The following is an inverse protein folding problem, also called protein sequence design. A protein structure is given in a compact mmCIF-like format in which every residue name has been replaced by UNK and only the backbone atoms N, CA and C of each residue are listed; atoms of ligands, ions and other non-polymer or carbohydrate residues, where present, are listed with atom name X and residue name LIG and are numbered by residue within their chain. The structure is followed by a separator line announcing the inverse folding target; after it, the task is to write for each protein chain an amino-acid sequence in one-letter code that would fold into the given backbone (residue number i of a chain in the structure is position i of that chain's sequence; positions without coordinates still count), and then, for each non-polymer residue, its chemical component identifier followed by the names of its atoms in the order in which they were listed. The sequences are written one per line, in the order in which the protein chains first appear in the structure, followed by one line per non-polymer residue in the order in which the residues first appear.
data_IF_471673557778
#
_entry.id   IF_471673557778
#
_cell.length_a   1.000
_cell.length_b   1.000
_cell.length_c   1.000
_cell.angle_alpha   90.00
_cell.angle_beta   90.00
_cell.angle_gamma   90.00
#
_symmetry.space_group_name_H-M   'P 1'
#
loop_
_entity.id
_entity.type
_entity.pdbx_description
1 polymer ?
#
# COMPACT_ATOMS: atom_id res chain seq x y z
N UNK A 1 -28.12 57.56 -10.98
CA UNK A 1 -27.75 55.93 -11.56
C UNK A 1 -25.73 55.99 -11.50
N UNK A 2 -25.44 56.14 -10.55
CA UNK A 2 -23.89 55.88 -10.10
C UNK A 2 -23.34 54.97 -10.16
N UNK A 3 -22.60 54.73 -11.13
CA UNK A 3 -21.66 53.23 -11.32
C UNK A 3 -20.32 53.05 -10.22
N UNK A 4 -19.98 52.32 -9.92
CA UNK A 4 -18.79 52.19 -8.64
C UNK A 4 -17.66 52.98 -8.79
N UNK A 5 -17.16 53.44 -7.65
CA UNK A 5 -15.97 54.32 -8.05
C UNK A 5 -14.71 53.74 -8.02
N UNK A 6 -13.61 54.16 -8.62
CA UNK A 6 -12.28 53.88 -8.73
C UNK A 6 -11.81 53.03 -7.47
N UNK A 7 -12.11 53.65 -6.10
CA UNK A 7 -11.76 53.37 -4.81
C UNK A 7 -12.36 51.86 -4.67
N UNK A 8 -13.22 51.69 -5.01
CA UNK A 8 -13.85 50.04 -4.64
C UNK A 8 -13.22 49.24 -5.41
N UNK A 9 -12.92 49.25 -6.66
CA UNK A 9 -12.09 48.39 -7.44
C UNK A 9 -10.61 48.16 -7.16
N UNK A 10 -9.87 49.31 -6.57
CA UNK A 10 -8.67 49.31 -5.66
C UNK A 10 -9.13 48.12 -4.78
N UNK A 11 -10.16 48.58 -3.50
CA UNK A 11 -9.94 47.71 -2.57
C UNK A 11 -10.31 46.24 -2.24
N UNK A 12 -11.33 45.81 -3.69
CA UNK A 12 -11.59 44.47 -3.94
C UNK A 12 -10.17 44.00 -4.18
N UNK A 13 -9.70 44.68 -5.42
CA UNK A 13 -8.13 43.75 -6.06
C UNK A 13 -7.24 43.47 -4.48
N UNK A 14 -6.70 44.57 -3.91
CA UNK A 14 -6.60 44.17 -2.85
C UNK A 14 -6.93 43.18 -2.08
N UNK A 15 -7.90 43.07 -1.25
CA UNK A 15 -8.59 41.94 -0.45
C UNK A 15 -8.53 40.53 -1.66
N UNK A 16 -8.56 40.54 -2.68
CA UNK A 16 -8.57 39.61 -3.51
C UNK A 16 -6.52 39.13 -3.50
N UNK A 17 -6.01 39.84 -3.17
CA UNK A 17 -4.59 40.09 -3.68
C UNK A 17 -3.86 39.08 -1.83
N UNK A 18 -4.65 39.61 -0.78
CA UNK A 18 -4.55 39.21 0.52
C UNK A 18 -5.05 37.94 0.73
N UNK A 19 -6.22 37.42 0.08
CA UNK A 19 -7.05 36.18 0.07
C UNK A 19 -6.05 35.25 -0.44
N UNK A 20 -5.57 35.70 -2.29
CA UNK A 20 -4.48 34.84 -2.58
C UNK A 20 -2.89 34.38 -2.00
N UNK A 21 -2.67 35.19 -0.79
CA UNK A 21 -1.59 34.57 0.20
C UNK A 21 -1.50 33.88 1.43
N UNK A 22 -2.85 33.63 1.34
CA UNK A 22 -3.08 32.70 2.91
C UNK A 22 -3.67 31.33 1.76
N UNK A 23 -3.35 31.33 1.31
CA UNK A 23 -3.49 29.70 0.50
C UNK A 23 -2.22 29.20 0.09
N UNK A 24 -1.53 29.38 0.96
CA UNK A 24 0.04 28.46 0.78
C UNK A 24 -0.45 27.05 1.07
N UNK A 25 -0.17 25.92 0.58
CA UNK A 25 -0.18 24.62 1.41
C UNK A 25 0.42 25.09 2.56
N UNK A 26 -0.18 25.23 4.13
CA UNK A 26 0.61 24.43 4.93
C UNK A 26 1.62 22.71 4.71
N UNK A 27 2.46 22.81 4.18
CA UNK A 27 3.47 21.40 3.78
C UNK A 27 3.48 21.26 5.11
N UNK A 28 1.97 20.21 5.62
CA UNK A 28 3.05 19.23 7.13
C UNK A 28 4.27 19.16 7.23
N UNK A 29 5.21 20.06 8.07
CA UNK A 29 6.52 19.50 7.92
C UNK A 29 6.38 18.06 8.74
N UNK A 30 7.11 16.96 7.92
CA UNK A 30 7.01 15.60 8.79
C UNK A 30 7.32 15.60 10.64
N UNK A 31 7.27 15.16 11.61
CA UNK A 31 7.15 15.36 12.60
C UNK A 31 8.42 14.55 13.20
N UNK A 32 9.44 15.91 13.57
CA UNK A 32 10.61 15.78 14.33
C UNK A 32 10.89 14.75 15.00
N UNK A 33 10.26 14.12 15.93
CA UNK A 33 10.27 12.46 16.89
C UNK A 33 10.99 11.93 15.69
N UNK A 34 10.20 11.73 14.74
CA UNK A 34 10.03 10.71 13.60
C UNK A 34 11.28 10.72 13.08
N UNK A 35 11.78 12.33 12.39
CA UNK A 35 13.16 12.11 11.69
C UNK A 35 13.71 11.56 12.27
N UNK A 36 13.72 12.33 14.07
CA UNK A 36 15.39 12.02 14.60
C UNK A 36 15.36 10.33 14.93
N UNK A 37 14.14 9.71 14.97
CA UNK A 37 14.02 8.28 14.94
C UNK A 37 14.93 7.15 13.91
N UNK A 38 15.13 8.02 12.86
CA UNK A 38 16.41 7.65 11.84
C UNK A 38 17.64 7.65 11.95
N UNK A 39 18.37 8.06 13.30
CA UNK A 39 19.71 8.42 14.02
C UNK A 39 19.59 7.40 15.44
N UNK A 40 18.85 7.11 15.65
CA UNK A 40 18.61 5.60 17.01
C UNK A 40 18.73 4.60 16.49
N UNK A 41 19.10 3.67 17.06
CA UNK A 41 19.06 2.24 17.25
C UNK A 41 18.38 1.24 16.37
N UNK A 42 18.80 -0.03 15.79
CA UNK A 42 18.01 -0.55 14.50
C UNK A 42 16.98 -0.58 14.73
N UNK A 43 16.01 -1.09 15.59
CA UNK A 43 14.64 -0.97 15.38
C UNK A 43 13.86 0.48 15.69
N UNK A 44 14.33 1.84 16.97
CA UNK A 44 13.76 3.13 16.20
C UNK A 44 13.98 3.17 14.82
N UNK A 45 14.91 3.04 14.09
CA UNK A 45 14.98 3.18 12.55
C UNK A 45 14.49 2.35 11.72
N UNK A 46 14.04 1.23 11.52
CA UNK A 46 13.07 0.52 11.28
C UNK A 46 11.38 1.43 11.38
N UNK A 47 11.18 1.49 12.50
CA UNK A 47 9.80 2.40 13.09
C UNK A 47 9.56 3.08 12.53
N UNK A 48 10.64 4.69 12.61
CA UNK A 48 10.72 5.66 11.68
C UNK A 48 10.73 5.36 10.32
N UNK A 49 11.50 4.65 9.21
CA UNK A 49 11.28 4.22 8.19
C UNK A 49 9.71 3.93 7.84
N UNK A 50 9.33 2.80 8.12
CA UNK A 50 7.23 2.97 8.98
C UNK A 50 6.67 3.86 8.50
N UNK A 51 7.20 4.93 9.55
CA UNK A 51 6.57 5.90 9.95
C UNK A 51 6.52 7.33 8.78
N UNK A 52 7.78 7.03 8.41
CA UNK A 52 7.76 7.66 6.64
C UNK A 52 6.42 7.44 5.47
N UNK A 53 6.53 5.87 5.65
CA UNK A 53 5.68 5.34 4.93
C UNK A 53 4.45 5.60 4.82
N UNK A 54 3.82 5.89 6.36
CA UNK A 54 2.59 6.36 6.83
C UNK A 54 2.52 7.92 6.36
N UNK A 55 3.06 8.49 6.93
CA UNK A 55 3.58 10.10 7.02
C UNK A 55 2.76 10.54 5.11
N UNK A 56 3.95 9.70 4.43
CA UNK A 56 3.75 10.34 2.96
C UNK A 56 4.88 11.55 2.24
N UNK A 57 4.47 11.95 1.38
CA UNK A 57 4.39 13.27 0.71
C UNK A 57 6.41 13.34 0.38
N UNK A 58 6.76 14.48 -0.42
CA UNK A 58 7.75 14.58 -0.93
C UNK A 58 8.93 14.46 -0.01
N UNK A 59 8.64 14.95 1.37
CA UNK A 59 9.85 15.36 2.29
C UNK A 59 10.32 13.80 3.04
N UNK A 60 9.16 12.92 2.96
CA UNK A 60 9.70 11.28 3.27
C UNK A 60 10.21 10.67 2.68
N UNK A 61 10.16 11.09 1.07
CA UNK A 61 10.25 10.48 0.07
C UNK A 61 11.92 10.56 -0.02
N UNK A 62 12.40 12.47 0.31
CA UNK A 62 13.59 12.40 0.07
C UNK A 62 14.50 12.05 1.25
N UNK A 63 13.62 11.74 2.53
CA UNK A 63 14.63 11.32 3.38
C UNK A 63 14.75 10.00 3.14
N UNK A 64 14.02 9.13 2.66
CA UNK A 64 14.14 7.90 2.25
C UNK A 64 15.31 7.83 0.97
N UNK A 65 15.16 8.25 0.38
CA UNK A 65 16.97 8.47 -1.03
C UNK A 65 17.75 8.90 -0.17
N UNK A 66 17.58 9.47 0.51
CA UNK A 66 18.93 9.90 1.41
C UNK A 66 19.48 8.94 2.20
N UNK A 67 18.73 8.41 2.94
CA UNK A 67 19.05 6.89 3.42
C UNK A 67 19.66 5.91 2.73
N UNK A 68 18.72 5.74 1.58
CA UNK A 68 19.04 4.66 0.86
C UNK A 68 20.49 5.00 -0.22
N UNK A 69 20.71 6.35 -0.43
CA UNK A 69 21.94 6.82 -1.10
C UNK A 69 22.81 7.07 0.39
N UNK A 70 23.43 6.50 1.04
CA UNK A 70 24.19 6.82 2.30
C UNK A 70 24.27 7.86 2.37
N UNK A 71 23.14 8.74 2.38
CA UNK A 71 23.48 10.17 2.52
C UNK A 71 23.17 10.42 4.03
N UNK A 72 22.62 10.07 4.79
CA UNK A 72 22.32 10.35 5.55
C UNK A 72 23.33 9.54 6.95
N UNK A 73 23.10 10.59 8.01
CA UNK A 73 24.85 10.36 9.15
C UNK A 73 23.91 11.02 10.14
N UNK A 74 25.08 11.33 11.24
CA UNK A 74 24.76 11.35 12.71
C UNK A 74 26.15 12.75 12.86
N UNK A 75 25.81 13.85 13.63
CA UNK A 75 27.13 14.82 13.86
C UNK A 75 26.52 14.80 15.19
N UNK A 76 27.31 14.94 16.46
CA UNK A 76 27.05 15.14 17.74
C UNK A 76 25.68 14.74 18.31
N UNK A 77 25.09 13.83 17.88
CA UNK A 77 24.06 13.29 18.27
C UNK A 77 22.89 13.97 17.32
N UNK A 78 23.06 14.97 16.43
CA UNK A 78 21.84 15.26 15.41
C UNK A 78 21.80 13.93 14.25
N UNK A 79 20.52 14.09 13.48
CA UNK A 79 20.84 13.24 12.02
C UNK A 79 21.27 14.66 11.31
N UNK A 80 21.60 14.38 10.10
CA UNK A 80 22.28 15.25 9.39
C UNK A 80 22.13 14.32 7.86
N UNK A 81 22.06 15.08 6.73
CA UNK A 81 21.94 15.10 5.12
C UNK A 81 22.91 15.34 4.66
N UNK A 82 23.91 14.30 3.96
CA UNK A 82 25.04 14.70 3.67
C UNK A 82 25.14 15.02 2.10
N UNK A 83 25.13 16.23 1.74
CA UNK A 83 24.92 17.08 0.46
C UNK A 83 26.12 17.28 -0.39
N UNK A 84 26.10 17.57 -1.73
CA UNK A 84 26.78 18.16 -2.59
C UNK A 84 27.75 19.85 -1.53
N UNK A 85 26.86 20.36 -0.94
CA UNK A 85 27.68 21.91 -0.91
C UNK A 85 27.52 21.86 0.91
N UNK A 86 27.65 20.53 1.82
CA UNK A 86 27.98 20.48 2.74
C UNK A 86 26.95 19.80 3.86
N UNK A 87 26.60 19.74 5.15
CA UNK A 87 26.07 18.88 5.64
C UNK A 87 24.69 20.23 6.06
N UNK A 88 23.33 19.19 6.10
CA UNK A 88 22.54 20.09 6.28
C UNK A 88 21.44 19.34 7.81
N UNK A 89 20.46 19.87 8.56
CA UNK A 89 19.74 19.05 9.36
C UNK A 89 18.57 19.04 8.77
N UNK A 90 18.43 17.19 9.09
CA UNK A 90 17.80 16.13 8.36
C UNK A 90 15.89 16.99 8.87
N UNK A 91 15.55 17.27 10.15
CA UNK A 91 14.45 17.86 10.19
C UNK A 91 13.92 19.45 9.69
N UNK A 92 14.39 20.34 9.90
CA UNK A 92 14.66 21.66 9.51
C UNK A 92 14.94 21.96 7.80
N UNK A 93 16.24 21.04 7.34
CA UNK A 93 17.10 21.13 6.09
C UNK A 93 17.44 22.84 6.16
N UNK A 94 18.47 23.41 7.11
CA UNK A 94 19.20 24.01 7.32
C UNK A 94 20.39 23.80 7.13
N UNK A 95 21.38 25.01 6.59
CA UNK A 95 23.07 24.15 6.85
C UNK A 95 23.27 23.95 7.99
N UNK A 96 24.36 23.08 8.16
CA UNK A 96 25.39 22.94 9.47
C UNK A 96 26.70 23.75 8.34
N UNK A 97 27.38 24.38 9.89
CA UNK A 97 28.49 24.98 9.41
C UNK A 97 29.81 23.73 10.15
N UNK A 98 29.47 22.85 9.65
CA UNK A 98 30.89 21.66 9.88
C UNK A 98 31.06 20.88 8.67
N UNK A 99 32.46 19.96 8.50
CA UNK A 99 32.93 19.27 7.58
C UNK A 99 31.87 18.03 7.33
N UNK A 100 31.52 18.17 5.99
CA UNK A 100 30.85 16.71 5.67
C UNK A 100 31.55 15.33 5.93
N UNK A 101 32.93 15.33 6.52
CA UNK A 101 33.92 14.74 7.15
C UNK A 101 33.39 14.52 8.86
N UNK A 102 32.37 15.25 9.52
CA UNK A 102 32.30 14.96 10.47
C UNK A 102 30.98 13.70 11.03
N UNK A 103 30.87 13.97 9.60
CA UNK A 103 29.21 12.67 9.84
C UNK A 103 29.79 11.41 9.67
N UNK A 104 28.82 10.87 10.81
CA UNK A 104 29.35 9.28 10.75
C UNK A 104 27.76 8.90 10.26
N UNK A 105 27.96 8.04 8.96
CA UNK A 105 26.90 7.73 7.61
C UNK A 105 26.15 6.15 8.24
N UNK A 106 25.06 6.59 8.77
CA UNK A 106 24.36 5.66 8.73
C UNK A 106 24.28 3.89 7.67
N UNK A 107 24.68 3.56 8.50
CA UNK A 107 25.13 2.17 7.07
C UNK A 107 23.21 1.19 7.16
N UNK A 108 22.71 1.46 5.69
CA UNK A 108 22.28 0.18 5.17
C UNK A 108 22.24 -1.13 5.39
N UNK A 109 21.88 -1.82 5.81
CA UNK A 109 21.91 -3.42 5.66
C UNK A 109 20.26 -4.32 5.07
N UNK A 110 20.28 -4.93 4.82
CA UNK A 110 19.29 -5.81 3.68
C UNK A 110 18.01 -5.58 4.28
N UNK A 111 17.81 -5.62 5.66
CA UNK A 111 16.54 -5.38 6.19
C UNK A 111 16.50 -3.77 6.53
N UNK A 112 17.23 -3.17 6.59
CA UNK A 112 17.02 -1.73 5.93
C UNK A 112 16.34 -1.30 4.94
N UNK A 113 17.38 -2.09 4.26
CA UNK A 113 16.86 -2.02 2.52
C UNK A 113 15.61 -2.51 1.84
N UNK A 114 14.99 -3.50 2.84
CA UNK A 114 13.60 -4.02 2.75
C UNK A 114 12.81 -2.95 3.42
N UNK A 115 12.99 -2.51 4.40
CA UNK A 115 12.11 -1.29 5.26
C UNK A 115 11.86 -0.36 4.63
N UNK A 116 12.83 0.17 3.83
CA UNK A 116 12.93 1.36 2.42
C UNK A 116 12.10 1.11 1.88
N UNK A 117 12.41 0.17 0.96
CA UNK A 117 11.37 -0.37 -0.32
C UNK A 117 9.83 -0.45 0.43
N UNK A 118 9.77 -0.68 1.34
CA UNK A 118 8.19 -1.05 1.65
C UNK A 118 7.69 -0.21 2.74
N UNK A 119 8.53 1.29 2.72
CA UNK A 119 7.69 2.60 3.01
C UNK A 119 7.64 3.32 1.47
N UNK A 120 8.65 3.12 0.63
CA UNK A 120 8.29 3.55 -0.85
C UNK A 120 7.33 3.06 -1.06
N UNK A 121 7.13 1.51 -1.17
CA UNK A 121 5.95 1.21 -1.87
C UNK A 121 4.83 1.45 -1.28
N UNK A 122 4.21 2.09 0.39
CA UNK A 122 3.34 2.42 0.77
C UNK A 122 3.22 3.80 0.31
N UNK A 123 3.74 4.75 -0.49
CA UNK A 123 4.22 6.05 -1.05
C UNK A 123 3.51 5.95 -2.27
N UNK A 124 3.97 5.27 -2.89
CA UNK A 124 3.53 4.51 -4.54
C UNK A 124 2.27 3.92 -4.64
N UNK A 125 1.45 3.81 -3.48
CA UNK A 125 -0.17 3.43 -3.64
C UNK A 125 -1.02 4.33 -4.04
N UNK A 126 0.01 5.70 -3.91
CA UNK A 126 -0.80 7.18 -4.61
C UNK A 126 -0.63 7.47 -6.13
N UNK A 127 0.10 6.84 -6.92
CA UNK A 127 0.43 6.72 -7.88
C UNK A 127 -0.56 7.06 -9.15
N UNK A 128 -0.80 7.86 -9.94
CA UNK A 128 -1.44 7.28 -11.11
C UNK A 128 -1.69 6.74 -12.00
N UNK A 129 -0.31 5.71 -12.24
CA UNK A 129 -0.55 4.65 -13.01
C UNK A 129 -1.30 3.10 -12.37
N UNK A 130 -2.04 2.56 -12.53
CA UNK A 130 -2.11 0.99 -12.05
C UNK A 130 -1.22 0.25 -12.19
N UNK A 131 -0.27 0.20 -13.13
CA UNK A 131 0.89 -0.73 -12.79
C UNK A 131 1.58 -0.41 -11.61
N UNK A 132 2.10 0.62 -11.30
CA UNK A 132 2.72 1.20 -10.25
C UNK A 132 2.36 0.98 -9.30
N UNK A 133 0.49 1.63 -8.85
CA UNK A 133 0.00 0.94 -7.58
C UNK A 133 0.38 -0.79 -7.14
N UNK A 134 -0.23 -1.70 -8.67
CA UNK A 134 -0.19 -2.84 -8.75
C UNK A 134 1.35 -3.26 -8.01
N UNK A 135 2.82 -2.69 -8.56
CA UNK A 135 3.55 -3.52 -8.07
C UNK A 135 4.04 -3.09 -6.29
N UNK A 136 3.74 -1.79 -6.20
CA UNK A 136 3.55 -1.14 -4.92
C UNK A 136 2.62 -2.21 -4.13
N UNK A 137 1.32 -2.34 -4.42
CA UNK A 137 0.46 -3.40 -3.70
C UNK A 137 1.39 -4.62 -3.26
N UNK A 138 1.67 -5.38 -4.74
CA UNK A 138 2.59 -6.72 -4.37
C UNK A 138 3.29 -6.64 -3.15
N UNK A 139 4.91 -5.32 -3.42
CA UNK A 139 5.90 -5.46 -2.65
C UNK A 139 4.90 -5.59 -0.89
N UNK A 140 3.86 -4.49 -0.63
CA UNK A 140 2.80 -4.36 0.12
C UNK A 140 2.91 -6.11 0.43
N UNK A 141 2.13 -6.61 0.14
CA UNK A 141 1.73 -7.50 0.49
C UNK A 141 2.48 -9.26 0.55
N UNK A 142 3.62 -8.58 0.52
CA UNK A 142 4.69 -9.78 0.90
C UNK A 142 5.61 -9.15 2.33
N UNK A 143 6.04 -7.44 2.31
CA UNK A 143 6.59 -7.42 3.33
C UNK A 143 5.90 -6.42 3.92
N UNK A 144 4.68 -6.06 4.00
CA UNK A 144 4.23 -4.97 4.99
C UNK A 144 4.36 -5.33 6.81
N UNK A 145 4.64 -4.22 7.68
CA UNK A 145 4.13 -4.50 8.83
C UNK A 145 2.94 -3.81 9.20
N UNK A 146 2.15 -4.29 10.25
CA UNK A 146 0.70 -3.52 11.03
C UNK A 146 0.93 -2.20 10.77
N UNK A 147 1.80 -1.77 11.16
CA UNK A 147 2.00 0.07 10.94
C UNK A 147 1.28 0.72 9.83
N UNK A 148 1.99 -0.17 8.96
CA UNK A 148 1.04 0.54 7.75
C UNK A 148 -0.29 -0.37 6.85
N UNK A 149 -1.01 -0.64 7.86
CA UNK A 149 -2.58 -1.06 7.98
C UNK A 149 -3.28 0.57 7.48
N UNK A 150 -3.19 1.49 8.04
CA UNK A 150 -3.93 2.92 7.79
C UNK A 150 -3.64 3.31 6.45
N UNK A 151 -2.58 3.26 5.77
CA UNK A 151 -1.96 2.92 4.50
C UNK A 151 -3.16 2.39 3.14
N UNK A 152 -2.81 0.98 3.44
CA UNK A 152 -3.28 -0.11 3.12
C UNK A 152 -4.74 0.27 2.65
N UNK A 153 -5.56 0.68 3.73
CA UNK A 153 -6.90 0.25 4.14
C UNK A 153 -7.33 1.49 3.37
N UNK A 154 -6.69 3.09 3.74
CA UNK A 154 -6.72 4.47 2.42
C UNK A 154 -6.74 4.17 1.05
N UNK A 155 -5.89 3.18 1.10
CA UNK A 155 -5.81 2.74 -0.80
C UNK A 155 -6.74 2.01 -1.08
N UNK A 156 -6.82 0.81 -0.19
CA UNK A 156 -8.02 -0.01 -0.89
C UNK A 156 -9.40 0.56 -1.35
N UNK A 157 -10.07 1.78 -0.30
CA UNK A 157 -10.98 2.44 0.00
C UNK A 157 -10.78 3.10 -1.57
N UNK A 158 -10.19 3.85 -1.90
CA UNK A 158 -9.64 4.64 -3.30
C UNK A 158 -9.59 4.01 -4.26
N UNK A 159 -8.92 2.66 -4.47
CA UNK A 159 -8.84 1.71 -5.64
C UNK A 159 -10.43 1.51 -6.16
N UNK A 160 -9.93 2.27 -8.03
CA UNK A 160 -10.90 1.75 -8.72
C UNK A 160 -10.57 0.53 -9.77
N UNK A 161 -9.12 0.38 -9.77
CA UNK A 161 -8.72 -1.15 -10.37
C UNK A 161 -8.99 -2.45 -9.49
N UNK A 162 -9.54 -3.30 -10.38
CA UNK A 162 -9.51 -4.44 -9.92
C UNK A 162 -8.75 -5.61 -9.62
N UNK A 163 -7.57 -5.15 -10.27
CA UNK A 163 -6.24 -6.12 -9.93
C UNK A 163 -5.59 -5.51 -9.02
N UNK A 164 -5.71 -4.20 -8.71
CA UNK A 164 -5.16 -3.53 -7.54
C UNK A 164 -5.39 -3.65 -6.15
N UNK A 165 -6.93 -3.82 -6.31
CA UNK A 165 -7.84 -3.86 -4.88
C UNK A 165 -8.03 -5.08 -4.88
N UNK A 166 -7.83 -6.02 -5.40
CA UNK A 166 -7.66 -7.90 -4.89
C UNK A 166 -6.28 -7.84 -4.47
N UNK A 167 -5.23 -7.10 -4.92
CA UNK A 167 -3.80 -7.58 -4.08
C UNK A 167 -4.14 -6.76 -2.59
N UNK A 168 -4.59 -5.40 -2.90
CA UNK A 168 -4.21 -4.57 -1.50
C UNK A 168 -5.38 -5.40 -0.36
N UNK A 169 -6.36 -5.92 -0.71
CA UNK A 169 -7.54 -6.74 0.05
C UNK A 169 -6.58 -7.79 0.75
N UNK A 170 -6.12 -8.74 -0.03
CA UNK A 170 -4.95 -9.80 0.90
C UNK A 170 -3.92 -9.43 1.45
N UNK A 171 -3.27 -7.89 1.36
CA UNK A 171 -2.76 -7.74 1.86
C UNK A 171 -2.86 -7.23 3.59
N UNK A 172 -3.78 -5.85 3.33
CA UNK A 172 -4.63 -5.85 4.31
C UNK A 172 -5.39 -7.13 5.58
N UNK A 173 -5.62 -8.20 4.75
CA UNK A 173 -6.74 -8.94 5.59
C UNK A 173 -5.69 -9.62 5.92
N UNK A 174 -4.05 -10.44 5.21
CA UNK A 174 -3.35 -11.13 5.96
C UNK A 174 -3.14 -10.49 7.14
N UNK A 175 -2.27 -8.68 7.68
CA UNK A 175 -2.23 -8.06 8.23
C UNK A 175 -3.01 -8.10 9.73
N UNK A 176 -4.27 -8.01 9.06
CA UNK A 176 -5.86 -8.16 10.03
C UNK A 176 -5.52 -9.41 10.92
N UNK A 177 -5.71 -10.26 9.63
CA UNK A 177 -5.83 -11.81 10.47
C UNK A 177 -4.83 -12.14 11.43
N UNK A 178 -3.92 -11.41 11.78
CA UNK A 178 -2.40 -11.86 12.72
C UNK A 178 -2.66 -10.64 13.56
N UNK A 179 -3.87 -10.08 13.84
CA UNK A 179 -4.03 -8.97 15.29
C UNK A 179 -4.59 -10.11 16.22
N UNK A 180 -4.02 -9.51 17.63
CA UNK A 180 -4.70 -10.11 18.66
C UNK A 180 -6.23 -10.28 18.62
N UNK A 181 -6.91 -8.96 18.29
CA UNK A 181 -8.26 -9.00 18.41
C UNK A 181 -9.01 -9.92 17.20
N UNK A 182 -9.55 -10.64 18.13
CA UNK A 182 -10.74 -11.38 16.96
C UNK A 182 -11.61 -10.27 16.59
N UNK A 183 -12.20 -9.01 16.81
CA UNK A 183 -13.01 -8.60 16.14
C UNK A 183 -12.10 -8.03 14.98
N UNK A 184 -11.19 -7.85 14.82
CA UNK A 184 -10.42 -7.23 13.53
C UNK A 184 -10.42 -8.89 12.70
N UNK A 185 -9.71 -9.82 13.41
CA UNK A 185 -9.51 -11.02 12.94
C UNK A 185 -11.13 -11.53 12.07
N UNK A 186 -12.16 -11.22 12.50
CA UNK A 186 -13.40 -11.82 12.20
C UNK A 186 -13.97 -10.85 10.82
N UNK A 187 -13.73 -9.50 10.82
CA UNK A 187 -13.88 -8.35 9.69
C UNK A 187 -13.08 -8.53 8.76
N UNK A 188 -11.99 -9.20 8.94
CA UNK A 188 -10.90 -9.44 8.16
C UNK A 188 -11.40 -10.79 6.89
N UNK A 189 -11.91 -11.97 7.61
CA UNK A 189 -12.35 -13.18 7.13
C UNK A 189 -13.23 -12.78 6.93
N UNK A 190 -14.38 -12.42 6.60
CA UNK A 190 -15.85 -12.02 6.14
C UNK A 190 -15.23 -11.24 4.99
N UNK A 191 -14.12 -9.77 5.13
CA UNK A 191 -13.81 -9.05 3.98
C UNK A 191 -13.18 -10.21 2.39
N UNK A 192 -12.31 -11.01 3.04
CA UNK A 192 -11.66 -11.70 1.61
C UNK A 192 -12.75 -12.95 1.24
N UNK A 193 -13.88 -13.14 1.75
CA UNK A 193 -15.03 -13.78 1.42
C UNK A 193 -15.51 -12.87 0.01
N UNK A 194 -15.47 -11.57 0.03
CA UNK A 194 -15.12 -11.05 -1.78
C UNK A 194 -14.23 -10.71 -2.92
N UNK A 195 -13.51 -11.74 -2.24
CA UNK A 195 -12.29 -11.98 -2.97
C UNK A 195 -12.53 -13.10 -4.24
N UNK A 196 -12.14 -13.21 -5.62
CA UNK A 196 -11.60 -14.56 -6.36
C UNK A 196 -10.53 -15.37 -6.28
N UNK A 197 -9.88 -14.69 -5.64
CA UNK A 197 -8.60 -14.69 -5.35
C UNK A 197 -8.10 -16.36 -4.70
N UNK A 198 -7.32 -17.16 -5.29
CA UNK A 198 -6.88 -18.90 -5.05
C UNK A 198 -6.14 -18.55 -3.53
N UNK A 199 -5.17 -17.42 -3.62
CA UNK A 199 -4.08 -16.59 -2.71
C UNK A 199 -5.26 -16.53 -1.43
N UNK A 200 -6.01 -15.98 -1.58
CA UNK A 200 -6.92 -15.84 -0.33
C UNK A 200 -7.66 -17.09 0.35
N UNK A 201 -8.13 -18.01 -0.43
CA UNK A 201 -8.08 -19.40 0.15
C UNK A 201 -7.32 -19.77 0.89
N UNK A 202 -6.10 -20.25 0.63
CA UNK A 202 -4.99 -20.52 1.27
C UNK A 202 -4.81 -19.57 2.71
N UNK A 203 -5.34 -18.30 2.88
CA UNK A 203 -5.56 -17.82 4.26
C UNK A 203 -6.53 -18.28 5.14
N UNK A 204 -7.66 -18.16 4.31
CA UNK A 204 -8.70 -18.80 4.93
C UNK A 204 -8.32 -20.03 5.53
N UNK A 205 -8.37 -20.98 5.04
CA UNK A 205 -7.94 -22.27 5.29
C UNK A 205 -7.12 -22.78 6.39
N UNK A 206 -5.29 -21.68 6.54
CA UNK A 206 -4.83 -21.45 7.65
C UNK A 206 -5.66 -21.14 8.63
N UNK A 207 -6.65 -20.53 9.03
CA UNK A 207 -7.78 -20.51 9.89
C UNK A 207 -8.13 -21.47 10.45
N UNK A 208 -8.44 -22.13 9.76
CA UNK A 208 -9.01 -23.69 9.71
C UNK A 208 -8.55 -24.84 9.98
N UNK A 209 -6.88 -24.61 10.52
CA UNK A 209 -6.39 -25.64 10.33
C UNK A 209 -6.43 -26.02 11.92
N UNK A 210 -5.91 -27.35 12.40
CA UNK A 210 -5.49 -27.42 13.66
C UNK A 210 -3.89 -27.73 13.65
N UNK A 211 -3.36 -27.39 15.11
CA UNK A 211 -1.69 -27.63 15.29
C UNK A 211 -1.99 -28.85 16.48
N UNK A 212 -1.20 -30.17 16.46
CA UNK A 212 -1.20 -30.87 17.51
C UNK A 212 -1.96 -32.15 16.98
N UNK A 213 -1.77 -33.98 17.42
CA UNK A 213 -2.00 -34.70 17.11
C UNK A 213 -3.01 -34.90 17.89
N UNK A 214 -4.50 -36.24 17.40
CA UNK A 214 -5.26 -36.58 18.29
C UNK A 214 -5.95 -35.63 18.70
N UNK A 215 -6.53 -36.23 20.33
CA UNK A 215 -7.45 -35.51 21.30
C UNK A 215 -6.74 -34.02 21.62
N UNK A 216 -5.51 -33.93 21.65
CA UNK A 216 -4.84 -32.69 22.04
C UNK A 216 -4.97 -31.49 21.15
N UNK A 217 -5.49 -31.47 19.23
CA UNK A 217 -5.54 -30.81 18.39
C UNK A 217 -6.10 -29.72 18.37
N UNK A 218 -5.70 -28.51 18.97
CA UNK A 218 -5.90 -27.39 18.78
C UNK A 218 -6.17 -26.21 17.42
N UNK A 219 -7.21 -25.68 17.49
CA UNK A 219 -7.40 -24.60 16.20
C UNK A 219 -6.12 -23.79 16.49
N UNK A 220 -5.83 -23.40 14.85
CA UNK A 220 -5.44 -22.28 14.72
C UNK A 220 -5.64 -20.86 15.22
N UNK A 221 -6.54 -20.77 14.60
CA UNK A 221 -7.69 -19.79 15.55
C UNK A 221 -8.58 -19.72 16.17
N UNK A 222 -8.17 -19.79 17.42
CA UNK A 222 -8.89 -19.66 18.76
C UNK A 222 -10.41 -19.29 18.43
N UNK A 223 -11.05 -18.58 17.85
CA UNK A 223 -12.17 -17.87 18.24
C UNK A 223 -13.02 -18.82 17.10
N UNK A 224 -14.54 -19.29 17.70
CA UNK A 224 -15.41 -19.99 16.93
C UNK A 224 -15.86 -19.24 15.84
N UNK A 225 -16.46 -17.71 16.16
CA UNK A 225 -16.92 -17.26 15.14
C UNK A 225 -15.64 -16.88 14.13
N UNK A 226 -14.65 -16.27 14.41
CA UNK A 226 -13.89 -16.05 13.37
C UNK A 226 -13.45 -17.17 12.15
N UNK A 227 -13.62 -18.74 12.71
CA UNK A 227 -13.52 -20.09 12.55
C UNK A 227 -15.19 -20.07 11.00
N UNK A 228 -16.50 -19.70 11.11
CA UNK A 228 -16.98 -20.02 11.21
C UNK A 228 -17.15 -18.94 9.74
N UNK A 229 -16.62 -17.69 9.83
CA UNK A 229 -16.77 -16.93 9.21
C UNK A 229 -15.81 -16.90 7.86
N UNK A 230 -14.26 -17.53 8.23
CA UNK A 230 -13.31 -18.07 7.12
C UNK A 230 -14.02 -19.01 6.60
N UNK A 231 -14.69 -20.36 7.17
CA UNK A 231 -15.78 -21.06 6.11
C UNK A 231 -16.65 -20.80 5.30
N UNK A 232 -17.58 -19.58 6.03
CA UNK A 232 -18.07 -18.81 5.31
C UNK A 232 -17.63 -18.16 3.75
N UNK A 233 -16.46 -17.60 4.53
CA UNK A 233 -15.71 -16.73 2.71
C UNK A 233 -14.81 -17.98 1.92
N UNK A 234 -14.54 -19.34 2.52
CA UNK A 234 -14.38 -19.65 1.37
C UNK A 234 -15.41 -20.68 0.62
N UNK A 235 -16.27 -20.36 0.83
CA UNK A 235 -17.07 -21.09 0.38
C UNK A 235 -18.41 -20.28 -0.50
N UNK A 236 -18.39 -18.93 0.10
CA UNK A 236 -18.61 -17.55 -1.07
C UNK A 236 -17.13 -17.63 -2.68
N UNK A 237 -16.21 -17.64 -1.88
CA UNK A 237 -14.71 -18.09 -3.14
C UNK A 237 -15.25 -19.04 -4.22
N UNK A 238 -15.61 -19.49 -3.57
CA UNK A 238 -16.05 -21.57 -4.74
C UNK A 238 -16.87 -21.33 -5.05
N UNK A 239 -18.02 -20.51 -4.98
CA UNK A 239 -19.14 -20.32 -5.47
C UNK A 239 -18.92 -19.36 -6.96
N UNK A 240 -18.37 -18.20 -6.44
CA UNK A 240 -18.12 -17.29 -7.41
C UNK A 240 -16.67 -17.42 -8.61
N UNK A 241 -15.97 -18.35 -8.05
CA UNK A 241 -14.97 -18.92 -8.92
C UNK A 241 -15.68 -19.86 -9.95
N UNK A 242 -16.58 -20.95 -9.33
CA UNK A 242 -17.55 -21.99 -10.05
C UNK A 242 -18.23 -21.61 -11.28
N UNK A 243 -18.88 -20.18 -10.62
CA UNK A 243 -19.78 -19.50 -11.71
C UNK A 243 -18.74 -18.96 -12.77
N UNK A 244 -17.97 -18.65 -12.35
CA UNK A 244 -17.28 -17.68 -13.92
C UNK A 244 -16.55 -19.13 -14.88
N UNK A 245 -15.79 -20.24 -13.86
CA UNK A 245 -15.92 -21.16 -15.00
C UNK A 245 -16.96 -21.72 -15.75
N UNK A 246 -18.16 -22.12 -15.11
CA UNK A 246 -19.21 -22.34 -15.85
C UNK A 246 -19.74 -21.07 -16.89
N UNK A 247 -19.58 -20.52 -16.96
CA UNK A 247 -19.83 -19.78 -17.88
C UNK A 247 -18.45 -19.91 -19.10
N UNK A 248 -17.74 -19.78 -18.90
CA UNK A 248 -16.46 -19.71 -19.85
C UNK A 248 -16.51 -20.78 -20.39
N UNK A 249 -16.64 -21.96 -19.84
CA UNK A 249 -16.83 -23.43 -20.16
C UNK A 249 -17.82 -23.07 -21.45
N UNK A 250 -19.67 -22.71 -21.61
CA UNK A 250 -20.33 -22.68 -21.81
C UNK A 250 -20.08 -21.81 -23.40
N UNK A 251 -18.86 -20.62 -23.32
CA UNK A 251 -18.60 -19.89 -24.03
C UNK A 251 -17.93 -20.44 -25.28
N UNK A 252 -16.70 -21.67 -24.75
CA UNK A 252 -15.93 -21.99 -25.32
C UNK A 252 -16.26 -23.10 -26.09
N UNK A 253 -17.11 -23.67 -25.28
CA UNK A 253 -18.36 -25.05 -26.05
C UNK A 253 -18.95 -24.19 -27.23
N UNK A 254 -19.70 -23.29 -27.38
CA UNK A 254 -20.76 -22.57 -28.42
C UNK A 254 -19.94 -22.04 -29.44
N UNK A 255 -18.25 -21.23 -28.93
CA UNK A 255 -17.53 -20.97 -29.86
C UNK A 255 -16.61 -22.29 -30.41
N UNK A 256 -16.57 -23.12 -30.18
CA UNK A 256 -16.22 -24.10 -31.12
C UNK A 256 -16.91 -24.56 -31.79
N UNK A 257 -18.33 -24.80 -31.02
CA UNK A 257 -19.62 -25.65 -31.87
C UNK A 257 -19.59 -24.64 -33.13
N UNK A 258 -19.39 -22.92 -32.83
CA UNK A 258 -19.78 -22.20 -34.03
C UNK A 258 -18.84 -22.20 -35.78
N UNK A 259 -17.26 -22.85 -35.17
CA UNK A 259 -16.54 -22.77 -35.90
C UNK A 259 -16.70 -24.25 -36.83
N UNK A 260 -16.96 -25.67 -35.94
CA UNK A 260 -17.26 -26.83 -36.56
C UNK A 260 -17.96 -26.31 -37.35
N UNK A 261 -19.60 -25.95 -37.10
CA UNK A 261 -20.82 -25.28 -37.99
C UNK A 261 -20.39 -24.64 -39.33
N UNK A 262 -19.02 -23.96 -39.24
CA UNK A 262 -18.87 -22.95 -40.33
C UNK A 262 -17.83 -24.08 -41.33
N UNK A 263 -16.97 -24.47 -40.33
CA UNK A 263 -16.08 -25.86 -41.15
C UNK A 263 -17.30 -27.04 -41.67
N UNK A 264 -18.00 -27.16 -41.24
CA UNK A 264 -18.63 -28.24 -41.79
C UNK A 264 -19.83 -27.53 -43.25
N UNK A 265 -20.10 -26.46 -43.38
CA UNK A 265 -20.59 -26.01 -44.31
C UNK A 265 -19.96 -25.16 -45.52
N UNK A 266 -18.43 -24.94 -45.25
CA UNK A 266 -17.18 -25.26 -46.34
C UNK A 266 -17.16 -26.35 -46.87
N UNK A 267 -17.15 -27.73 -46.00
CA UNK A 267 -16.87 -28.79 -46.84
C UNK A 267 -18.33 -29.00 -47.41
N UNK A 268 -19.37 -28.72 -47.12
CA UNK A 268 -20.66 -29.21 -47.37
C UNK A 268 -20.44 -28.37 -49.11
N UNK A 269 -19.62 -27.36 -49.27
CA UNK A 269 -20.31 -26.43 -50.84
C UNK A 269 -19.10 -26.67 -51.18
N UNK A 270 -18.05 -27.79 -51.11
CA UNK A 270 -16.36 -28.33 -51.60
C UNK A 270 -16.92 -29.83 -52.35
N UNK A 271 -17.73 -30.16 -51.71
CA UNK A 271 -18.09 -31.86 -51.68
C UNK A 271 -19.39 -32.08 -52.61
N UNK A 272 -20.62 -31.10 -52.63
CA UNK A 272 -21.56 -31.32 -52.96
C UNK A 272 -22.48 -31.59 -52.54
N UNK A 273 -22.93 -32.04 -51.21
CA UNK A 273 -24.07 -32.87 -50.65
C UNK A 273 -25.36 -31.99 -50.78
#
# INVERSE_FOLDING_TARGET
MFGPTKRQWCIAAALCVLMGLAALPARAALDPALVQGLGGDFNARVAAIDALGVAGGDEATALLDALEGGRLGTVDGRLVVIAPDGLRDAASGEALAADAGAATRITVNNRLRRAIGTARAALALSSAQPAQRLAAADTLRENASPALLPVLARALAAESDAAVREVLLYATAKLELSSPDPALRLKAAQALGASSDAAVKNLLAALLEKRGEGAAATWVEPDAEVRAAAAASMRAIDRRIGLAQTAGTLFSGLSLGSILLLAALGLAITYGV
#
